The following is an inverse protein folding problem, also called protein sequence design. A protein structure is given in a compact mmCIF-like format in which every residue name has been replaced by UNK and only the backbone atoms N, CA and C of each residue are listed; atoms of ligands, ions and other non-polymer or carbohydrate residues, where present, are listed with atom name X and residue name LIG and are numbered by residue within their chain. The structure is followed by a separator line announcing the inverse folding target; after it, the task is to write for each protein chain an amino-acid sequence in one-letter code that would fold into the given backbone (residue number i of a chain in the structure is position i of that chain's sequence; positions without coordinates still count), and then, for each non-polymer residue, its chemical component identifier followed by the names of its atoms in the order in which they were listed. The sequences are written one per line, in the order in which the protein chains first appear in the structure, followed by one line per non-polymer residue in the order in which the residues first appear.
data_IF_391670310387
#
_entry.id   IF_391670310387
#
_cell.length_a   1.000
_cell.length_b   1.000
_cell.length_c   1.000
_cell.angle_alpha   90.00
_cell.angle_beta   90.00
_cell.angle_gamma   90.00
#
_symmetry.space_group_name_H-M   'P 1'
#
loop_
_entity.id
_entity.type
_entity.pdbx_description
1 polymer ?
#
# COMPACT_ATOMS: atom_id res chain seq x y z
N UNK A 1 -15.88 -27.64 8.62
CA UNK A 1 -14.63 -27.59 9.83
C UNK A 1 -13.64 -27.12 9.69
N UNK A 2 -13.70 -25.98 10.10
CA UNK A 2 -12.21 -24.83 10.33
C UNK A 2 -11.24 -25.69 11.57
N UNK A 3 -10.38 -25.68 10.85
CA UNK A 3 -9.09 -26.48 12.03
C UNK A 3 -8.78 -25.59 12.65
N UNK A 4 -9.23 -25.65 14.22
CA UNK A 4 -8.66 -25.07 14.81
C UNK A 4 -7.01 -25.18 15.42
N UNK A 5 -6.49 -23.89 15.54
CA UNK A 5 -5.23 -23.93 15.32
C UNK A 5 -4.79 -24.16 16.92
N UNK A 6 -3.99 -25.83 16.96
CA UNK A 6 -4.07 -26.23 18.23
C UNK A 6 -2.38 -25.37 18.70
N UNK A 7 -2.82 -24.89 20.29
CA UNK A 7 -1.39 -24.00 20.83
C UNK A 7 -0.02 -25.01 20.71
N UNK A 8 1.10 -24.49 19.62
CA UNK A 8 2.26 -25.00 19.70
C UNK A 8 2.30 -25.38 21.05
N UNK A 9 2.62 -27.21 20.76
CA UNK A 9 3.19 -26.96 22.61
C UNK A 9 5.32 -26.90 21.78
N UNK A 10 5.15 -25.46 22.23
CA UNK A 10 6.81 -25.55 21.99
C UNK A 10 7.78 -26.23 22.81
N UNK A 11 8.43 -27.28 22.15
CA UNK A 11 9.68 -27.95 22.49
C UNK A 11 10.46 -27.37 23.16
N UNK A 12 10.78 -27.76 25.11
CA UNK A 12 11.72 -27.20 25.62
C UNK A 12 12.81 -26.89 25.56
N UNK A 13 13.03 -27.66 24.65
CA UNK A 13 14.51 -27.60 23.34
C UNK A 13 15.11 -26.51 22.86
N UNK A 14 14.10 -25.87 22.28
CA UNK A 14 13.51 -24.69 21.56
C UNK A 14 13.81 -23.47 22.49
N UNK A 15 13.52 -23.16 23.77
CA UNK A 15 13.93 -22.40 24.07
C UNK A 15 15.15 -21.76 25.01
N UNK A 16 16.42 -22.61 24.54
CA UNK A 16 17.55 -22.51 25.15
C UNK A 16 18.99 -22.11 23.93
N UNK A 17 18.21 -21.70 22.88
CA UNK A 17 18.89 -21.70 22.07
C UNK A 17 19.53 -20.10 21.54
N UNK A 18 20.53 -19.41 21.43
CA UNK A 18 20.77 -17.97 21.08
C UNK A 18 19.36 -17.84 19.35
N UNK A 19 19.10 -18.50 18.91
CA UNK A 19 18.26 -18.62 17.43
C UNK A 19 16.96 -18.58 18.01
N UNK A 20 16.78 -18.85 19.26
CA UNK A 20 15.32 -18.83 19.38
C UNK A 20 14.10 -17.42 19.34
N UNK A 21 15.06 -16.29 19.49
CA UNK A 21 14.25 -14.98 19.05
C UNK A 21 14.13 -14.84 18.03
N UNK A 22 14.81 -15.27 16.97
CA UNK A 22 15.04 -15.11 15.32
C UNK A 22 13.91 -16.02 14.78
N UNK A 23 14.46 -17.26 15.52
CA UNK A 23 12.98 -18.45 14.43
C UNK A 23 11.50 -17.89 15.39
N UNK A 24 11.38 -17.34 16.54
CA UNK A 24 9.93 -16.60 16.47
C UNK A 24 9.58 -15.82 15.68
N UNK A 25 10.17 -14.86 15.22
CA UNK A 25 10.07 -14.22 14.44
C UNK A 25 9.84 -14.78 12.68
N UNK A 26 10.99 -15.41 12.31
CA UNK A 26 10.74 -16.56 11.04
C UNK A 26 9.82 -17.08 10.54
N UNK A 27 8.96 -18.08 11.65
CA UNK A 27 8.20 -18.79 11.78
C UNK A 27 6.72 -18.49 12.11
N UNK A 28 6.81 -17.30 12.42
CA UNK A 28 5.36 -17.31 13.24
C UNK A 28 4.16 -17.00 12.14
N UNK A 29 2.54 -17.24 12.39
CA UNK A 29 1.76 -17.40 12.02
C UNK A 29 1.00 -16.12 12.80
N UNK A 30 1.74 -15.30 13.63
CA UNK A 30 0.39 -14.25 14.57
C UNK A 30 0.29 -13.15 13.82
N UNK A 31 -0.58 -12.55 13.31
CA UNK A 31 -1.18 -11.81 12.27
C UNK A 31 -0.36 -10.44 13.01
N UNK A 32 -0.48 -10.11 14.15
CA UNK A 32 0.16 -8.79 15.10
C UNK A 32 1.91 -8.61 14.74
N UNK A 33 2.36 -10.04 15.12
CA UNK A 33 3.82 -10.16 14.27
C UNK A 33 3.86 -9.82 13.31
N UNK A 34 3.64 -10.48 11.72
CA UNK A 34 3.83 -10.44 10.84
C UNK A 34 3.12 -8.99 10.74
N UNK A 35 2.30 -8.24 11.37
CA UNK A 35 2.03 -6.72 10.94
C UNK A 35 2.95 -5.47 10.89
N UNK A 36 3.66 -6.15 12.55
CA UNK A 36 4.78 -5.41 13.04
C UNK A 36 6.11 -5.70 11.81
N UNK A 37 6.26 -6.64 11.00
CA UNK A 37 7.48 -7.04 10.28
C UNK A 37 6.53 -6.31 8.71
N UNK A 38 5.93 -6.16 8.72
CA UNK A 38 5.35 -5.57 7.10
C UNK A 38 5.64 -3.79 7.29
N UNK A 39 5.23 -3.30 8.76
CA UNK A 39 5.66 -1.68 9.00
C UNK A 39 6.67 -1.73 9.16
N UNK A 40 7.83 -2.53 10.01
CA UNK A 40 9.10 -2.68 9.95
C UNK A 40 10.14 -2.27 8.67
N UNK A 41 9.66 -3.72 7.60
CA UNK A 41 10.11 -3.74 6.40
C UNK A 41 9.53 -2.52 5.69
N UNK A 42 8.57 -2.47 5.58
CA UNK A 42 8.19 -0.97 4.50
C UNK A 42 8.89 0.40 5.19
N UNK A 43 8.77 0.84 6.44
CA UNK A 43 9.45 1.68 6.86
C UNK A 43 10.83 1.93 6.72
N UNK A 44 12.05 0.89 6.57
CA UNK A 44 12.93 0.86 5.80
C UNK A 44 13.10 1.61 4.74
N UNK A 45 12.59 0.94 3.58
CA UNK A 45 11.68 1.05 2.40
C UNK A 45 11.62 2.81 2.34
N UNK A 46 10.47 3.57 3.30
CA UNK A 46 10.60 4.68 3.22
C UNK A 46 11.71 5.92 3.05
N UNK A 47 12.73 5.11 4.38
CA UNK A 47 14.18 5.58 4.37
C UNK A 47 14.83 5.85 3.48
N UNK A 48 14.98 4.19 3.25
CA UNK A 48 15.87 4.41 1.10
C UNK A 48 15.08 5.08 0.58
N UNK A 49 13.92 5.13 0.51
CA UNK A 49 13.05 6.37 -0.89
C UNK A 49 13.44 7.39 -0.86
N UNK A 50 13.20 8.07 0.57
CA UNK A 50 14.09 9.50 1.29
C UNK A 50 15.25 10.25 0.98
N UNK A 51 15.91 8.99 1.16
CA UNK A 51 17.33 9.50 0.40
C UNK A 51 17.36 9.71 -1.01
N UNK A 52 16.64 8.82 -1.73
CA UNK A 52 16.52 9.06 -3.20
C UNK A 52 16.41 10.21 -3.82
N UNK A 53 15.23 11.14 -3.07
CA UNK A 53 14.50 12.00 -3.08
C UNK A 53 14.88 13.15 -2.67
N UNK A 54 16.02 13.32 -1.08
CA UNK A 54 16.96 14.21 -1.39
C UNK A 54 18.11 14.00 -2.19
N UNK A 55 18.34 13.56 -2.94
CA UNK A 55 19.76 13.01 -3.66
C UNK A 55 19.05 13.77 -5.06
N UNK A 56 18.14 13.73 -5.70
CA UNK A 56 17.23 14.61 -6.45
C UNK A 56 17.02 15.72 -6.74
N UNK A 57 16.52 16.33 -4.91
CA UNK A 57 15.97 17.47 -5.02
C UNK A 57 17.45 18.22 -4.84
N UNK A 58 18.83 17.75 -4.41
CA UNK A 58 20.00 18.83 -4.33
C UNK A 58 20.20 18.88 -6.20
N UNK A 59 20.14 17.57 -6.63
CA UNK A 59 20.78 17.84 -8.10
C UNK A 59 19.79 18.95 -8.60
N UNK A 60 18.64 18.97 -8.36
CA UNK A 60 17.73 20.34 -8.83
C UNK A 60 17.30 21.32 -8.87
N UNK A 61 18.68 21.49 -7.50
CA UNK A 61 18.43 22.91 -6.84
C UNK A 61 18.97 23.60 -7.30
N UNK A 62 19.79 23.72 -8.54
CA UNK A 62 19.76 24.83 -9.34
C UNK A 62 19.91 24.19 -10.66
N UNK A 63 20.05 25.25 -11.65
CA UNK A 63 20.18 24.76 -13.12
C UNK A 63 21.75 23.90 -13.00
N UNK A 64 22.48 23.15 -14.36
CA UNK A 64 23.55 22.66 -14.41
C UNK A 64 24.36 21.87 -13.11
N UNK A 65 23.59 21.62 -12.47
CA UNK A 65 24.34 20.98 -11.45
C UNK A 65 24.94 19.28 -11.84
N UNK A 66 25.99 18.83 -11.29
CA UNK A 66 26.66 17.96 -11.22
C UNK A 66 26.46 16.71 -10.45
N UNK A 67 25.60 17.16 -9.55
CA UNK A 67 25.75 15.95 -8.47
C UNK A 67 25.71 14.41 -8.68
N UNK A 68 24.50 14.18 -9.46
CA UNK A 68 24.54 12.94 -10.22
C UNK A 68 24.51 13.00 -12.02
N UNK A 69 25.06 12.15 -12.60
CA UNK A 69 24.93 11.99 -13.84
C UNK A 69 23.16 11.91 -14.14
N UNK A 70 22.88 11.79 -15.63
CA UNK A 70 21.51 11.71 -16.27
C UNK A 70 20.95 10.17 -16.22
N UNK A 71 21.91 9.34 -16.29
CA UNK A 71 21.38 7.77 -16.23
C UNK A 71 21.37 7.94 -14.81
N UNK A 72 22.33 8.03 -13.84
CA UNK A 72 21.94 8.05 -12.49
C UNK A 72 20.92 8.78 -11.90
N UNK A 73 20.15 9.63 -12.23
CA UNK A 73 19.59 10.62 -12.03
C UNK A 73 18.13 9.93 -12.51
N UNK A 74 17.59 9.00 -13.35
CA UNK A 74 16.68 8.58 -14.09
C UNK A 74 15.94 7.21 -13.03
N UNK A 75 17.72 6.74 -12.96
CA UNK A 75 17.77 5.80 -12.09
C UNK A 75 16.99 5.67 -10.50
N UNK A 76 17.50 7.00 -10.09
CA UNK A 76 16.97 7.37 -8.98
C UNK A 76 15.16 7.72 -8.91
N UNK A 77 15.27 8.63 -10.17
CA UNK A 77 13.65 8.84 -10.25
C UNK A 77 12.95 7.21 -10.27
N UNK A 78 12.87 6.06 -10.70
CA UNK A 78 12.25 5.02 -11.13
C UNK A 78 12.30 4.59 -9.20
N UNK A 79 13.65 4.38 -8.58
CA UNK A 79 13.33 4.26 -7.92
C UNK A 79 12.92 4.50 -6.09
N UNK A 80 12.99 6.01 -6.38
CA UNK A 80 12.13 6.81 -5.65
C UNK A 80 11.03 6.30 -5.79
N UNK A 81 9.99 6.42 -6.86
CA UNK A 81 8.73 6.15 -7.30
C UNK A 81 8.45 4.34 -7.26
N UNK A 82 9.13 3.51 -7.10
CA UNK A 82 8.99 2.41 -6.79
C UNK A 82 8.52 1.89 -5.84
N UNK A 83 9.60 2.39 -5.02
CA UNK A 83 9.79 2.38 -3.70
C UNK A 83 8.63 2.82 -2.76
N UNK A 84 8.51 4.73 -2.78
CA UNK A 84 7.53 4.69 -2.57
C UNK A 84 6.10 3.75 -2.62
N UNK A 85 5.98 3.58 -3.41
CA UNK A 85 4.16 2.85 -4.13
C UNK A 85 4.14 1.45 -3.57
N UNK A 86 5.44 0.76 -3.77
CA UNK A 86 4.90 -0.50 -4.04
C UNK A 86 5.35 -1.43 -2.43
N UNK A 87 6.44 -0.51 -2.28
CA UNK A 87 7.38 -0.99 -0.42
C UNK A 87 6.84 -0.56 0.34
N UNK A 88 6.76 0.71 0.58
CA UNK A 88 6.56 1.79 1.48
C UNK A 88 4.84 1.85 1.59
N UNK A 89 3.98 2.53 0.83
CA UNK A 89 2.90 2.86 1.36
C UNK A 89 1.74 1.92 1.32
N UNK A 90 1.94 1.33 0.30
CA UNK A 90 0.57 -0.41 0.35
C UNK A 90 1.21 -1.13 1.53
N UNK A 91 2.43 -1.70 1.40
CA UNK A 91 2.97 -2.31 2.40
C UNK A 91 2.91 -2.08 4.23
N UNK A 92 3.14 -0.68 4.22
CA UNK A 92 2.80 -0.43 5.56
C UNK A 92 1.28 -0.52 5.95
N UNK A 93 0.44 0.23 5.01
CA UNK A 93 -1.21 0.01 5.18
C UNK A 93 -1.44 -1.76 5.23
N UNK A 94 -0.84 -2.59 4.86
CA UNK A 94 -1.28 -3.75 4.50
C UNK A 94 -0.67 -4.36 6.11
N UNK A 95 0.53 -3.75 6.77
CA UNK A 95 1.23 -4.03 8.04
C UNK A 95 -0.24 -3.55 8.99
N UNK A 96 -0.27 -2.64 9.30
CA UNK A 96 -1.25 -1.68 9.61
C UNK A 96 -2.78 -2.79 9.42
N UNK A 97 -3.24 -3.05 8.46
CA UNK A 97 -4.45 -3.71 8.20
C UNK A 97 -4.60 -5.43 8.98
N UNK A 98 -3.30 -5.93 8.88
CA UNK A 98 -2.85 -7.48 9.34
C UNK A 98 -3.14 -7.27 10.90
N UNK A 99 -2.17 -6.06 11.03
CA UNK A 99 -2.44 -5.89 12.69
C UNK A 99 -3.75 -5.92 13.67
N UNK A 100 -4.51 -4.83 12.71
CA UNK A 100 -5.74 -4.09 13.64
C UNK A 100 -6.92 -4.94 13.19
N UNK A 101 -7.09 -5.48 11.93
CA UNK A 101 -8.37 -6.00 11.61
C UNK A 101 -9.39 -7.07 12.18
N UNK A 102 -8.20 -8.09 12.57
CA UNK A 102 -9.07 -9.03 13.33
C UNK A 102 -9.29 -8.63 14.80
N UNK A 103 -8.45 -7.79 15.13
CA UNK A 103 -8.87 -7.26 16.63
C UNK A 103 -10.07 -6.51 16.30
N UNK A 104 -10.48 -6.09 15.11
CA UNK A 104 -12.03 -4.80 14.95
C UNK A 104 -13.09 -5.65 14.49
N UNK A 105 -12.49 -6.49 14.13
CA UNK A 105 -13.47 -8.13 14.09
C UNK A 105 -14.21 -9.29 15.28
N UNK A 106 -13.30 -8.85 15.77
CA UNK A 106 -13.12 -10.02 17.00
C UNK A 106 -12.88 -11.19 16.88
N UNK A 107 -12.12 -11.29 15.38
CA UNK A 107 -11.23 -12.64 15.25
C UNK A 107 -10.00 -13.00 16.33
N UNK A 108 -9.77 -14.51 16.26
CA UNK A 108 -8.21 -14.79 17.06
C UNK A 108 -7.44 -14.44 16.19
N UNK A 109 -7.55 -14.77 15.23
CA UNK A 109 -6.10 -14.45 13.87
C UNK A 109 -7.04 -14.70 12.67
N UNK A 110 -6.04 -14.18 11.32
CA UNK A 110 -6.28 -14.26 10.06
C UNK A 110 -7.15 -15.53 9.64
N UNK A 111 -7.78 -15.69 8.44
CA UNK A 111 -8.72 -16.87 8.24
C UNK A 111 -7.06 -17.65 7.27
N UNK A 112 -6.35 -17.68 6.94
CA UNK A 112 -5.11 -18.36 6.55
C UNK A 112 -4.14 -17.70 6.90
N UNK A 113 -3.78 -18.04 8.56
CA UNK A 113 -2.46 -17.75 8.94
C UNK A 113 -0.97 -18.11 8.58
N UNK A 114 -1.06 -18.87 7.49
CA UNK A 114 0.27 -19.81 7.09
C UNK A 114 0.16 -18.71 5.07
N UNK A 115 -0.70 -18.38 4.78
CA UNK A 115 -0.99 -17.63 3.40
C UNK A 115 -0.88 -16.57 3.92
N UNK A 116 -0.81 -15.92 5.11
CA UNK A 116 -0.47 -14.85 5.65
C UNK A 116 0.92 -14.62 5.76
N UNK A 117 1.75 -15.68 6.59
CA UNK A 117 2.91 -15.56 6.83
C UNK A 117 3.74 -15.73 5.57
N UNK A 118 3.69 -16.32 4.34
CA UNK A 118 3.90 -16.31 2.73
C UNK A 118 3.52 -15.09 2.48
N UNK A 119 2.91 -14.40 2.22
CA UNK A 119 2.44 -12.97 2.11
C UNK A 119 3.55 -12.08 2.42
N UNK A 120 3.84 -11.88 3.56
CA UNK A 120 5.05 -11.53 4.00
C UNK A 120 6.44 -11.52 3.30
N UNK A 121 6.41 -13.21 3.49
CA UNK A 121 7.76 -12.88 2.78
C UNK A 121 8.20 -13.36 1.39
N UNK A 122 7.09 -13.23 0.84
CA UNK A 122 7.29 -12.54 -0.68
C UNK A 122 7.63 -11.18 -0.52
N UNK A 123 7.24 -10.51 -0.04
CA UNK A 123 7.62 -8.49 0.15
C UNK A 123 9.14 -8.59 0.55
N UNK A 124 9.79 -9.21 1.22
CA UNK A 124 11.47 -8.64 1.00
C UNK A 124 11.76 -9.60 -0.29
N UNK A 125 11.74 -10.62 -0.39
CA UNK A 125 12.27 -11.25 -2.05
C UNK A 125 12.07 -10.02 -2.89
N UNK A 126 10.88 -9.69 -3.18
CA UNK A 126 10.55 -8.39 -4.38
C UNK A 126 11.54 -7.67 -3.83
N UNK A 127 11.78 -7.32 -2.83
CA UNK A 127 12.34 -5.98 -2.33
C UNK A 127 14.05 -5.87 -2.69
N UNK A 128 14.32 -7.26 -2.63
CA UNK A 128 15.40 -7.91 -2.68
C UNK A 128 15.81 -8.30 -4.20
N UNK A 129 14.97 -8.78 -5.19
CA UNK A 129 14.93 -8.71 -6.51
C UNK A 129 15.07 -7.23 -7.12
N UNK A 130 14.44 -5.81 -6.76
CA UNK A 130 14.15 -4.75 -7.42
C UNK A 130 15.87 -4.43 -7.18
N UNK A 131 16.69 -4.78 -5.86
CA UNK A 131 17.43 -3.53 -5.08
C UNK A 131 18.79 -4.51 -6.14
N UNK A 132 18.61 -5.68 -6.48
CA UNK A 132 19.45 -6.40 -6.64
C UNK A 132 20.10 -6.10 -8.41
N UNK A 133 18.79 -5.31 -9.01
CA UNK A 133 18.80 -4.70 -10.68
C UNK A 133 20.59 -3.58 -10.05
N UNK A 134 20.59 -3.03 -9.19
CA UNK A 134 21.78 -2.26 -9.07
C UNK A 134 23.23 -3.10 -9.13
N UNK A 135 23.36 -4.30 -8.49
CA UNK A 135 24.96 -4.83 -8.54
C UNK A 135 24.63 -5.45 -9.69
N UNK A 136 23.79 -5.56 -10.45
CA UNK A 136 23.32 -6.58 -12.09
C UNK A 136 23.58 -5.64 -13.41
N UNK A 137 24.08 -4.59 -13.12
CA UNK A 137 24.19 -3.20 -14.24
C UNK A 137 23.47 -2.42 -13.90
N UNK A 138 22.54 -1.99 -13.21
CA UNK A 138 21.75 -0.98 -12.84
C UNK A 138 20.45 -1.16 -12.72
N UNK A 139 19.59 0.21 -12.22
CA UNK A 139 17.69 -0.29 -11.57
C UNK A 139 17.35 0.16 -12.78
N UNK A 140 16.31 0.06 -12.56
CA UNK A 140 15.27 1.00 -13.82
C UNK A 140 15.56 1.94 -13.94
N UNK A 141 15.59 2.72 -14.77
CA UNK A 141 16.00 4.31 -15.62
C UNK A 141 14.31 4.81 -16.48
N UNK A 142 13.49 4.08 -16.40
CA UNK A 142 12.34 4.40 -16.98
C UNK A 142 10.96 5.14 -16.58
N UNK A 143 11.42 5.35 -15.50
CA UNK A 143 10.09 5.85 -14.76
C UNK A 143 9.89 4.70 -13.75
N UNK A 144 8.88 5.01 -12.68
CA UNK A 144 8.15 4.00 -12.15
C UNK A 144 7.25 3.65 -12.90
N UNK A 145 6.48 3.40 -13.92
CA UNK A 145 5.95 2.66 -14.76
C UNK A 145 6.36 2.38 -15.78
N UNK A 146 7.56 2.74 -15.80
CA UNK A 146 8.35 1.50 -17.33
C UNK A 146 7.72 1.59 -18.52
N UNK A 147 7.62 2.51 -18.93
CA UNK A 147 6.95 2.25 -20.22
C UNK A 147 7.34 1.99 -22.02
N UNK A 148 6.53 0.93 -22.16
CA UNK A 148 7.85 0.41 -23.82
C UNK A 148 7.77 1.33 -24.64
N UNK A 149 8.41 2.02 -25.39
CA UNK A 149 9.46 0.75 -26.25
C UNK A 149 10.91 1.10 -25.01
N UNK A 150 10.86 1.92 -24.12
CA UNK A 150 11.98 2.49 -23.26
C UNK A 150 12.36 1.24 -22.36
N UNK A 151 11.53 0.48 -21.98
CA UNK A 151 11.92 -0.67 -21.57
C UNK A 151 12.43 -2.45 -22.17
N UNK A 152 12.28 -1.92 -23.64
CA UNK A 152 12.90 -3.26 -24.10
C UNK A 152 14.27 -3.23 -24.71
N UNK A 153 14.39 -3.95 -24.76
CA UNK A 153 16.22 -4.64 -24.80
C UNK A 153 17.04 -3.85 -26.05
N UNK A 154 16.31 -3.05 -26.86
CA UNK A 154 16.56 -1.90 -27.73
C UNK A 154 17.43 -0.96 -27.39
N UNK A 155 16.92 -0.23 -26.15
CA UNK A 155 16.74 1.36 -25.31
C UNK A 155 17.58 1.04 -24.16
N UNK A 156 16.98 -0.13 -23.37
CA UNK A 156 17.40 -0.51 -21.78
C UNK A 156 17.94 -2.01 -22.03
N UNK A 157 19.31 -2.62 -22.67
CA UNK A 157 19.65 -3.32 -22.69
C UNK A 157 20.54 -4.05 -21.24
N UNK A 158 20.37 -3.49 -20.07
CA UNK A 158 21.07 -3.63 -18.85
C UNK A 158 19.43 -4.91 -17.87
N UNK A 159 19.85 -5.63 -16.77
CA UNK A 159 18.99 -6.11 -16.09
C UNK A 159 18.16 -5.36 -15.31
N UNK A 160 18.37 -4.08 -15.47
CA UNK A 160 17.40 -3.57 -14.25
C UNK A 160 15.77 -3.47 -14.31
N UNK A 161 15.25 -3.17 -15.56
CA UNK A 161 14.22 -3.75 -16.05
C UNK A 161 13.70 -5.10 -15.68
N UNK A 162 14.13 -6.64 -16.24
CA UNK A 162 14.22 -7.30 -15.80
C UNK A 162 13.78 -7.82 -14.28
N UNK A 163 14.91 -7.44 -13.74
CA UNK A 163 14.93 -6.84 -11.82
C UNK A 163 13.68 -6.44 -11.76
N UNK A 164 13.01 -5.60 -11.91
CA UNK A 164 12.06 -4.78 -11.78
C UNK A 164 10.64 -5.33 -12.15
N UNK A 165 10.46 -6.05 -13.29
CA UNK A 165 9.26 -7.12 -13.65
C UNK A 165 9.30 -8.06 -13.04
N UNK A 166 10.13 -8.56 -12.61
CA UNK A 166 9.87 -10.22 -11.72
C UNK A 166 10.27 -9.61 -10.14
N UNK A 167 10.16 -8.72 -9.81
CA UNK A 167 9.96 -8.08 -8.27
C UNK A 167 8.50 -7.53 -7.91
N UNK A 168 8.18 -7.04 -9.03
CA UNK A 168 6.82 -6.74 -9.14
C UNK A 168 5.73 -7.66 -9.51
N UNK A 169 6.02 -9.04 -9.86
CA UNK A 169 5.70 -10.15 -10.17
C UNK A 169 5.37 -10.58 -8.59
N UNK A 170 6.31 -10.76 -8.04
CA UNK A 170 6.44 -11.28 -6.61
C UNK A 170 5.22 -10.71 -5.66
N UNK A 171 5.58 -9.44 -5.98
CA UNK A 171 4.96 -8.46 -5.22
C UNK A 171 3.21 -8.30 -5.44
N UNK A 172 2.78 -8.63 -6.96
CA UNK A 172 1.31 -8.76 -7.14
C UNK A 172 1.30 -9.96 -6.36
N UNK A 173 1.70 -10.94 -6.21
CA UNK A 173 1.39 -12.17 -5.93
C UNK A 173 0.70 -12.05 -4.64
N UNK A 174 1.99 -11.77 -3.89
CA UNK A 174 1.65 -11.08 -2.30
C UNK A 174 0.32 -10.47 -1.73
N UNK A 175 0.23 -9.73 -2.60
CA UNK A 175 -0.85 -8.57 -2.47
C UNK A 175 -2.43 -9.24 -2.82
N UNK A 176 -2.20 -10.20 -3.74
CA UNK A 176 -3.43 -10.98 -4.06
C UNK A 176 -3.69 -12.07 -3.10
N UNK A 177 -2.46 -12.60 -2.37
CA UNK A 177 -3.04 -13.48 -1.61
C UNK A 177 -3.14 -12.47 -0.14
N UNK A 178 -2.88 -12.11 0.31
CA UNK A 178 -3.25 -11.17 1.14
C UNK A 178 -4.46 -10.15 0.92
N UNK A 179 -4.95 -9.94 -0.31
CA UNK A 179 -6.22 -9.83 -0.31
C UNK A 179 -7.41 -10.94 0.06
N UNK A 180 -7.06 -11.95 -0.39
CA UNK A 180 -8.00 -12.77 -0.56
C UNK A 180 -8.42 -13.40 1.24
N UNK A 181 -7.10 -13.33 2.10
CA UNK A 181 -7.07 -13.58 3.12
C UNK A 181 -7.72 -12.94 3.93
N UNK A 182 -7.81 -11.60 3.68
CA UNK A 182 -8.48 -10.36 4.78
C UNK A 182 -10.31 -10.04 4.42
N UNK A 183 -10.14 -10.54 2.63
CA UNK A 183 -11.76 -10.71 2.60
C UNK A 183 -12.57 -11.88 3.21
N UNK A 184 -11.85 -13.32 3.25
CA UNK A 184 -12.50 -14.45 4.19
C UNK A 184 -12.42 -13.94 5.61
N UNK A 185 -11.31 -13.69 5.90
CA UNK A 185 -11.18 -13.06 7.67
C UNK A 185 -12.13 -12.46 7.74
N UNK A 186 -12.68 -10.88 7.48
CA UNK A 186 -13.18 -10.03 7.73
C UNK A 186 -14.76 -11.01 7.14
N UNK A 187 -15.07 -11.37 6.43
CA UNK A 187 -16.48 -11.81 5.44
C UNK A 187 -16.74 -13.20 6.37
N UNK A 188 -15.79 -13.87 7.18
CA UNK A 188 -16.34 -14.82 7.23
C UNK A 188 -15.96 -15.60 8.77
N UNK A 189 -15.27 -14.77 9.87
CA UNK A 189 -14.55 -14.99 11.06
C UNK A 189 -15.18 -13.78 12.02
N UNK A 190 -15.91 -12.55 11.37
CA UNK A 190 -16.74 -11.81 12.20
C UNK A 190 -17.15 -12.61 13.71
N UNK A 191 -17.17 -11.63 14.55
CA UNK A 191 -17.93 -12.22 16.38
C UNK A 191 -19.47 -11.86 15.76
N UNK A 192 -20.07 -12.78 16.53
CA UNK A 192 -21.57 -13.39 16.26
C UNK A 192 -22.06 -12.06 16.71
N UNK A 193 -23.10 -11.79 15.68
CA UNK A 193 -23.84 -10.49 15.84
C UNK A 193 -23.66 -8.58 15.39
N UNK A 194 -21.93 -9.09 14.71
CA UNK A 194 -21.83 -7.75 14.03
C UNK A 194 -21.85 -8.36 12.76
N UNK A 195 -23.11 -7.89 12.22
CA UNK A 195 -23.49 -7.57 10.90
C UNK A 195 -22.81 -6.49 9.84
N UNK A 196 -22.64 -6.63 8.44
CA UNK A 196 -21.62 -5.66 7.31
C UNK A 196 -22.41 -4.72 8.26
N UNK A 197 -23.20 -3.88 8.32
CA UNK A 197 -23.70 -2.70 8.41
C UNK A 197 -22.87 -1.83 9.79
N UNK A 198 -22.15 -2.90 10.66
CA UNK A 198 -21.99 -2.78 11.98
C UNK A 198 -20.26 -2.82 12.08
N UNK A 199 -19.69 -3.08 10.83
CA UNK A 199 -18.20 -2.66 10.74
C UNK A 199 -17.27 -1.30 10.75
N UNK A 200 -16.27 -1.74 11.70
CA UNK A 200 -15.50 -0.17 12.12
C UNK A 200 -15.39 0.15 10.20
N UNK A 201 -15.15 1.85 10.33
CA UNK A 201 -15.04 2.33 9.04
C UNK A 201 -13.68 1.87 8.29
N UNK A 202 -12.31 1.73 9.05
CA UNK A 202 -11.21 0.71 8.83
C UNK A 202 -11.33 -0.24 8.23
N UNK A 203 -12.04 -1.46 8.84
CA UNK A 203 -12.40 -2.84 7.95
C UNK A 203 -13.09 -2.44 7.07
N UNK A 204 -13.89 -1.27 6.21
CA UNK A 204 -14.96 -1.26 5.63
C UNK A 204 -13.76 -0.71 4.23
N UNK A 205 -13.21 -0.05 4.72
CA UNK A 205 -12.11 0.43 3.64
C UNK A 205 -10.40 -0.54 3.23
N UNK A 206 -10.66 -1.37 4.51
CA UNK A 206 -9.75 -2.80 4.07
C UNK A 206 -10.31 -3.85 2.94
N UNK A 207 -12.11 -3.85 2.93
CA UNK A 207 -12.28 -5.14 2.51
C UNK A 207 -12.70 -3.96 1.06
N UNK A 208 -12.56 -2.93 0.50
CA UNK A 208 -12.50 -2.01 -0.75
C UNK A 208 -10.95 -2.27 -1.38
N UNK A 209 -10.24 -1.80 -0.01
CA UNK A 209 -8.75 -2.33 -0.76
C UNK A 209 -8.07 -3.59 -1.23
N UNK A 210 -8.58 -4.68 -0.68
CA UNK A 210 -9.00 -6.26 -0.78
C UNK A 210 -9.44 -6.32 -2.05
N UNK A 211 -10.83 -5.64 -2.41
CA UNK A 211 -11.52 -5.90 -4.06
C UNK A 211 -10.67 -5.23 -4.80
N UNK A 212 -10.04 -4.22 -4.38
CA UNK A 212 -9.14 -3.39 -5.86
C UNK A 212 -8.15 -4.55 -6.27
N UNK A 213 -7.43 -4.66 -5.00
CA UNK A 213 -5.93 -5.03 -5.34
C UNK A 213 -6.39 -6.68 -6.06
N UNK A 214 -7.39 -7.52 -5.49
CA UNK A 214 -7.52 -8.59 -6.71
C UNK A 214 -8.22 -8.19 -7.50
N UNK A 215 -8.11 -7.78 -8.03
CA UNK A 215 -9.55 -7.15 -9.47
C UNK A 215 -7.92 -6.70 -10.25
N UNK A 216 -7.48 -5.68 -9.90
CA UNK A 216 -6.02 -4.99 -10.65
C UNK A 216 -4.91 -5.55 -10.65
N UNK A 217 -4.47 -6.70 -9.22
CA UNK A 217 -3.15 -6.77 -9.04
C UNK A 217 -2.30 -8.39 -10.31
N UNK A 218 -3.84 -9.11 -10.80
CA UNK A 218 -3.34 -9.76 -11.85
C UNK A 218 -3.09 -8.60 -13.12
N UNK A 219 -3.84 -7.51 -13.90
CA UNK A 219 -3.92 -6.67 -15.12
C UNK A 219 -2.06 -6.29 -14.46
N UNK A 220 -1.17 -6.09 -13.64
CA UNK A 220 0.03 -5.62 -13.35
C UNK A 220 1.00 -6.96 -13.58
N UNK A 221 0.81 -7.92 -13.14
CA UNK A 221 1.78 -8.90 -12.97
C UNK A 221 1.49 -9.42 -14.59
N UNK A 222 0.57 -9.38 -15.28
CA UNK A 222 0.42 -9.49 -16.73
C UNK A 222 0.97 -9.09 -17.46
N UNK A 223 0.94 -7.59 -17.35
CA UNK A 223 1.81 -6.75 -18.09
C UNK A 223 3.42 -6.41 -17.69
N UNK A 224 3.72 -6.93 -16.57
CA UNK A 224 4.87 -7.37 -15.58
C UNK A 224 5.67 -8.82 -16.87
N UNK A 225 4.81 -9.56 -16.73
CA UNK A 225 5.28 -10.86 -17.56
C UNK A 225 5.36 -10.84 -18.66
N UNK A 226 4.06 -10.39 -19.68
CA UNK A 226 4.34 -9.87 -21.35
C UNK A 226 5.35 -8.83 -21.53
N UNK A 227 6.03 -7.92 -20.34
CA UNK A 227 7.30 -7.06 -20.56
C UNK A 227 8.57 -8.05 -20.62
N UNK A 228 8.62 -9.16 -19.53
CA UNK A 228 9.29 -10.08 -19.60
C UNK A 228 9.78 -10.82 -20.91
N UNK A 229 8.65 -11.43 -21.03
CA UNK A 229 8.48 -11.98 -22.46
C UNK A 229 8.94 -11.43 -23.84
N UNK A 230 8.52 -10.41 -23.65
CA UNK A 230 9.15 -9.38 -25.12
C UNK A 230 10.66 -9.05 -24.74
N UNK A 231 11.38 -9.20 -23.41
CA UNK A 231 12.73 -8.82 -23.39
C UNK A 231 13.31 -10.06 -23.58
N UNK A 232 13.26 -11.40 -23.21
CA UNK A 232 13.77 -12.71 -22.88
C UNK A 232 13.26 -13.26 -23.73
N UNK A 233 12.17 -13.45 -24.45
CA UNK A 233 11.75 -14.57 -25.31
C UNK A 233 11.51 -14.38 -27.02
N UNK A 234 11.69 -13.19 -27.18
CA UNK A 234 11.70 -11.80 -28.23
C UNK A 234 10.40 -11.96 -28.83
N UNK A 235 9.22 -12.05 -27.69
CA UNK A 235 7.76 -11.28 -28.15
C UNK A 235 7.38 -10.13 -28.45
N UNK A 236 6.15 -9.96 -29.56
CA UNK A 236 6.20 -8.47 -29.60
C UNK A 236 5.27 -8.06 -28.92
N UNK A 237 4.46 -8.02 -28.20
CA UNK A 237 3.49 -7.15 -27.40
C UNK A 237 3.30 -5.97 -27.15
N UNK A 238 4.25 -5.38 -26.71
CA UNK A 238 4.39 -3.85 -26.84
C UNK A 238 6.00 -3.37 -27.58
N UNK A 239 6.60 -3.92 -28.01
CA UNK A 239 7.75 -3.53 -28.72
C UNK A 239 7.30 -2.74 -29.89
N UNK A 240 8.30 -1.90 -31.34
CA UNK A 240 7.57 -1.07 -32.49
C UNK A 240 6.51 -2.25 -32.73
N UNK A 241 6.88 -3.14 -33.23
CA UNK A 241 5.93 -4.35 -34.14
C UNK A 241 4.90 -4.92 -33.27
N UNK A 242 4.49 -4.41 -31.85
CA UNK A 242 3.83 -4.75 -31.62
C UNK A 242 2.51 -3.50 -31.22
N UNK A 243 1.93 -3.31 -29.53
CA UNK A 243 1.03 -2.29 -29.75
C UNK A 243 1.61 -1.38 -27.92
N UNK A 244 2.89 -0.51 -27.68
CA UNK A 244 2.58 0.03 -27.06
C UNK A 244 1.92 0.34 -25.69
N UNK A 245 1.10 1.09 -26.76
CA UNK A 245 -0.36 1.86 -25.89
C UNK A 245 -1.42 0.86 -25.05
N UNK A 246 -0.85 -0.74 -25.37
CA UNK A 246 -1.63 -1.72 -24.57
C UNK A 246 -1.10 -1.46 -23.34
N UNK A 247 0.50 -1.65 -23.45
CA UNK A 247 1.36 -1.53 -22.12
C UNK A 247 0.71 -0.28 -21.02
N UNK A 248 0.46 0.78 -21.85
CA UNK A 248 -0.17 1.81 -21.13
C UNK A 248 -1.76 1.43 -20.18
N UNK A 249 -2.56 1.22 -21.13
CA UNK A 249 -3.72 0.16 -20.61
C UNK A 249 -3.81 -0.44 -19.37
N UNK A 250 -3.35 -1.69 -19.98
CA UNK A 250 -2.71 -2.66 -18.77
C UNK A 250 -2.10 -1.84 -17.56
N UNK A 251 -1.51 -1.17 -17.37
CA UNK A 251 -0.42 -0.71 -16.38
C UNK A 251 -1.49 0.11 -15.67
N UNK A 252 -1.97 1.28 -16.49
CA UNK A 252 -3.08 2.36 -15.34
C UNK A 252 -4.48 1.35 -14.93
N UNK A 253 -4.91 0.54 -15.87
CA UNK A 253 -6.00 -0.26 -14.97
C UNK A 253 -5.81 -0.70 -13.83
N UNK A 254 -4.36 -0.90 -13.86
CA UNK A 254 -3.61 -1.44 -12.26
C UNK A 254 -3.32 0.13 -11.53
N UNK A 255 -3.01 0.85 -12.10
CA UNK A 255 -2.08 2.13 -11.08
C UNK A 255 -3.08 3.38 -11.14
N UNK A 256 -4.31 3.33 -11.71
CA UNK A 256 -5.35 4.14 -11.21
C UNK A 256 -6.04 3.36 -9.83
N UNK A 257 -6.20 2.34 -9.98
CA UNK A 257 -7.10 1.62 -8.57
C UNK A 257 -6.19 1.63 -7.57
N UNK A 258 -4.76 1.59 -7.85
CA UNK A 258 -3.93 1.43 -6.62
C UNK A 258 -3.58 2.91 -5.95
N UNK A 259 -3.70 3.82 -7.05
CA UNK A 259 -3.63 5.06 -5.88
C UNK A 259 -5.37 5.14 -4.87
N UNK A 260 -6.11 4.30 -5.51
CA UNK A 260 -7.37 4.23 -4.01
C UNK A 260 -6.73 3.30 -3.38
N UNK A 261 -6.02 1.95 -3.23
CA UNK A 261 -5.73 1.19 -2.22
C UNK A 261 -4.24 1.88 -1.59
N UNK A 262 -3.74 2.85 -1.68
CA UNK A 262 -2.94 3.76 -0.99
C UNK A 262 -3.40 4.66 0.03
N UNK A 263 -4.56 4.82 -0.35
CA UNK A 263 -5.39 5.87 0.36
C UNK A 263 -6.97 5.48 1.19
N UNK A 264 -7.43 4.30 0.91
CA UNK A 264 -8.61 3.85 1.02
C UNK A 264 -8.12 3.58 2.70
N UNK A 265 -7.63 2.62 2.95
CA UNK A 265 -6.79 2.22 4.15
C UNK A 265 -6.78 3.88 5.06
N UNK A 266 -5.95 4.57 4.45
CA UNK A 266 -6.01 6.09 5.45
C UNK A 266 -7.42 6.71 5.57
N UNK A 267 -8.05 6.75 4.69
CA UNK A 267 -9.16 7.02 5.02
C UNK A 267 -10.20 6.18 6.17
N UNK A 268 -10.11 5.08 6.45
CA UNK A 268 -10.38 4.18 7.19
C UNK A 268 -9.76 4.54 8.64
N UNK A 269 -8.71 5.35 8.66
CA UNK A 269 -7.63 5.46 9.70
C UNK A 269 -8.44 6.35 10.61
N UNK A 270 -8.21 7.78 9.30
CA UNK A 270 -8.85 9.12 10.03
C UNK A 270 -10.73 9.02 10.20
N UNK A 271 -11.45 8.32 9.62
CA UNK A 271 -12.92 7.60 10.06
C UNK A 271 -12.78 6.79 11.73
N UNK A 272 -11.80 6.37 12.10
CA UNK A 272 -11.69 5.90 13.33
C UNK A 272 -11.40 7.40 14.59
N UNK A 273 -10.07 8.22 14.45
CA UNK A 273 -9.15 8.70 14.86
C UNK A 273 -10.24 10.35 15.26
N UNK A 274 -10.86 10.84 14.21
CA UNK A 274 -11.59 11.77 14.61
C UNK A 274 -12.36 11.93 15.39
N UNK A 275 -13.73 10.95 15.31
CA UNK A 275 -14.49 10.32 16.64
C UNK A 275 -13.99 10.30 17.72
N UNK A 276 -13.26 9.53 17.98
CA UNK A 276 -12.51 9.40 19.43
C UNK A 276 -12.15 10.72 19.70
N UNK A 277 -11.15 11.69 18.90
CA UNK A 277 -10.45 12.77 19.62
C UNK A 277 -11.63 14.22 20.08
N UNK A 278 -12.63 13.80 18.83
CA UNK A 278 -13.33 14.65 19.08
C UNK A 278 -14.59 14.28 20.14
N UNK A 279 -14.96 13.69 20.62
CA UNK A 279 -15.73 12.91 21.38
C UNK A 279 -17.22 12.69 20.83
N UNK A 280 -17.11 12.22 19.77
CA UNK A 280 -18.29 12.19 18.97
C UNK A 280 -18.45 11.19 18.15
N UNK A 281 -19.61 10.57 17.78
CA UNK A 281 -19.80 9.71 16.76
C UNK A 281 -19.95 9.36 15.76
N UNK A 282 -19.18 9.39 14.74
CA UNK A 282 -19.17 9.61 12.88
C UNK A 282 -20.67 9.83 12.43
N UNK A 283 -20.50 11.17 11.97
CA UNK A 283 -21.59 11.66 11.15
C UNK A 283 -21.38 10.86 9.88
N UNK A 284 -22.91 10.58 9.36
CA UNK A 284 -23.05 9.81 7.89
C UNK A 284 -22.22 8.37 7.81
N UNK A 285 -22.29 7.32 9.17
CA UNK A 285 -21.87 6.47 8.84
C UNK A 285 -22.42 5.80 7.19
N UNK A 286 -23.48 5.41 7.22
CA UNK A 286 -23.88 4.70 5.71
C UNK A 286 -24.00 5.58 4.42
N UNK A 287 -23.57 6.67 4.52
CA UNK A 287 -23.27 7.61 2.91
C UNK A 287 -21.80 7.57 3.25
N UNK A 288 -20.75 7.33 4.18
CA UNK A 288 -19.28 6.93 4.36
C UNK A 288 -18.51 5.51 3.98
N UNK A 289 -20.02 4.70 3.97
CA UNK A 289 -19.48 3.16 3.58
C UNK A 289 -19.86 3.33 1.79
N UNK A 290 -20.67 3.92 1.54
CA UNK A 290 -21.66 4.13 0.40
C UNK A 290 -20.60 5.11 -0.72
N UNK A 291 -19.65 5.97 -0.21
CA UNK A 291 -18.89 6.73 -0.69
C UNK A 291 -17.44 5.94 -1.13
N UNK A 292 -16.93 4.53 0.27
CA UNK A 292 -16.11 4.05 -0.21
C UNK A 292 -16.00 3.03 -1.01
N UNK A 293 -17.54 2.40 -1.29
CA UNK A 293 -18.09 1.61 -2.37
C UNK A 293 -17.77 2.23 -3.79
N UNK A 294 -18.56 3.70 -3.93
CA UNK A 294 -18.59 4.44 -5.15
C UNK A 294 -17.14 4.94 -5.56
N UNK A 295 -16.02 5.14 -4.86
CA UNK A 295 -14.69 5.08 -5.06
C UNK A 295 -14.37 3.47 -5.57
N UNK A 296 -14.23 2.49 -5.18
CA UNK A 296 -14.14 1.49 -5.88
C UNK A 296 -14.60 0.81 -7.05
N UNK A 297 -16.05 1.11 -7.40
CA UNK A 297 -16.60 1.03 -8.70
C UNK A 297 -16.44 2.18 -9.60
N UNK A 298 -16.05 3.48 -9.50
CA UNK A 298 -15.64 4.38 -10.21
C UNK A 298 -13.74 4.20 -10.80
N UNK A 299 -13.38 3.73 -9.88
CA UNK A 299 -12.16 3.61 -9.97
C UNK A 299 -11.61 2.31 -11.38
N UNK A 300 -12.46 1.45 -11.23
CA UNK A 300 -12.64 0.72 -12.19
C UNK A 300 -12.33 1.34 -13.89
N UNK A 301 -13.15 2.34 -13.59
CA UNK A 301 -13.21 2.97 -15.31
C UNK A 301 -13.13 4.47 -15.38
N UNK A 302 -12.01 4.52 -15.01
CA UNK A 302 -11.28 5.91 -14.75
C UNK A 302 -9.45 5.98 -15.34
N UNK A 303 -9.10 4.52 -15.52
CA UNK A 303 -7.29 4.58 -15.68
C UNK A 303 -6.93 5.56 -16.79
N UNK A 304 -7.61 5.67 -17.90
CA UNK A 304 -7.36 6.20 -18.97
C UNK A 304 -7.15 7.79 -19.28
N UNK A 305 -7.72 8.38 -18.13
CA UNK A 305 -7.20 9.64 -17.42
C UNK A 305 -5.46 10.04 -17.59
N UNK A 306 -4.62 8.92 -17.48
CA UNK A 306 -3.39 8.76 -17.03
C UNK A 306 -2.76 8.76 -18.49
N UNK A 307 -3.81 8.88 -19.90
CA UNK A 307 -3.05 8.32 -21.21
C UNK A 307 -4.14 9.93 -22.20
N UNK A 308 -4.73 10.84 -21.91
CA UNK A 308 -5.08 11.60 -22.94
C UNK A 308 -4.12 12.27 -23.93
N UNK A 309 -2.84 12.12 -23.52
CA UNK A 309 -2.04 12.78 -24.69
C UNK A 309 -2.08 11.64 -25.60
N UNK A 310 -1.89 10.10 -25.20
CA UNK A 310 -2.17 9.40 -26.74
C UNK A 310 -2.32 9.32 -27.88
N UNK A 311 -3.63 10.12 -27.73
CA UNK A 311 -4.10 10.27 -28.86
C UNK A 311 -5.54 9.21 -29.01
N UNK A 312 -6.32 9.63 -27.88
CA UNK A 312 -7.83 8.52 -27.89
C UNK A 312 -8.71 9.08 -28.94
N UNK A 313 -10.02 8.52 -28.58
CA UNK A 313 -10.97 8.63 -29.71
C UNK A 313 -11.13 9.60 -28.55
N UNK A 314 -12.06 11.11 -28.94
CA UNK A 314 -12.43 11.79 -28.11
C UNK A 314 -13.92 11.69 -27.36
N UNK A 315 -14.52 10.69 -27.95
CA UNK A 315 -15.69 10.27 -26.86
C UNK A 315 -15.04 9.22 -26.05
N UNK A 316 -13.80 8.71 -25.80
CA UNK A 316 -13.43 7.94 -25.07
C UNK A 316 -13.37 8.93 -23.75
N UNK A 317 -12.73 10.08 -23.93
CA UNK A 317 -11.82 10.53 -23.51
C UNK A 317 -12.52 11.96 -22.55
N UNK A 318 -13.72 12.23 -23.61
CA UNK A 318 -14.71 12.79 -22.50
C UNK A 318 -15.67 11.73 -22.08
N UNK A 319 -15.81 10.40 -22.13
CA UNK A 319 -16.64 9.86 -20.84
C UNK A 319 -15.50 9.44 -20.26
N UNK A 320 -14.01 9.38 -20.50
CA UNK A 320 -13.17 9.13 -18.69
C UNK A 320 -13.00 10.37 -17.98
N UNK A 321 -13.21 11.38 -18.80
CA UNK A 321 -13.62 13.15 -18.29
C UNK A 321 -14.11 13.00 -17.15
N UNK A 322 -15.81 12.61 -17.69
CA UNK A 322 -16.67 12.80 -16.57
C UNK A 322 -16.76 11.93 -15.76
N UNK A 323 -16.12 10.40 -15.69
CA UNK A 323 -16.44 9.53 -14.74
C UNK A 323 -15.06 9.99 -14.00
N UNK A 324 -14.03 10.63 -14.17
CA UNK A 324 -12.52 10.82 -13.68
C UNK A 324 -13.15 12.59 -12.53
N UNK A 325 -14.19 13.29 -12.76
CA UNK A 325 -14.46 14.19 -12.15
C UNK A 325 -15.75 13.56 -11.21
N UNK A 326 -16.80 12.84 -11.64
CA UNK A 326 -17.47 12.09 -10.20
C UNK A 326 -16.70 11.34 -9.39
N UNK A 327 -15.85 11.17 -9.23
CA UNK A 327 -14.92 10.33 -7.95
C UNK A 327 -14.92 11.36 -7.35
N UNK A 328 -14.59 12.89 -7.44
CA UNK A 328 -14.98 13.93 -6.64
C UNK A 328 -15.91 13.91 -5.37
N UNK A 329 -16.86 13.44 -6.05
CA UNK A 329 -18.48 13.37 -5.19
C UNK A 329 -18.31 12.56 -3.95
N UNK A 330 -18.06 11.05 -4.08
CA UNK A 330 -17.55 10.12 -3.05
C UNK A 330 -16.85 10.72 -2.39
N UNK A 331 -15.50 11.00 -2.64
CA UNK A 331 -14.15 11.68 -1.89
C UNK A 331 -14.55 13.16 -0.94
N UNK A 332 -15.43 13.87 -1.50
CA UNK A 332 -16.29 15.47 -1.17
C UNK A 332 -16.87 14.75 0.15
N UNK A 333 -18.06 14.09 0.00
CA UNK A 333 -18.74 13.19 1.34
C UNK A 333 -18.19 12.79 2.24
N UNK A 334 -16.81 12.42 1.99
CA UNK A 334 -16.23 11.73 3.21
C UNK A 334 -15.60 12.60 3.89
N UNK A 335 -14.99 14.00 3.14
CA UNK A 335 -14.25 15.60 3.79
C UNK A 335 -15.47 16.03 4.57
N UNK A 336 -16.76 16.23 4.05
CA UNK A 336 -17.59 16.87 4.73
C UNK A 336 -18.03 15.77 6.06
N UNK A 337 -18.36 14.94 6.12
CA UNK A 337 -18.76 13.53 7.17
C UNK A 337 -17.67 14.28 8.43
N UNK A 338 -15.96 13.75 8.14
CA UNK A 338 -15.37 14.15 8.76
C UNK A 338 -15.35 15.60 9.49
N UNK A 339 -15.51 16.56 8.61
CA UNK A 339 -15.89 18.31 9.07
C UNK A 339 -17.30 18.22 10.17
N UNK A 340 -18.26 17.15 9.69
CA UNK A 340 -19.15 17.36 10.24
C UNK A 340 -19.03 16.46 11.87
N UNK A 341 -18.36 15.95 11.85
CA UNK A 341 -18.13 14.85 13.31
C UNK A 341 -17.27 16.02 13.67
N UNK A 342 -16.57 16.53 13.52
CA UNK A 342 -15.06 17.52 14.08
C UNK A 342 -16.24 18.83 15.21
N UNK A 343 -16.99 19.23 14.00
CA UNK A 343 -17.74 20.54 14.52
C UNK A 343 -18.60 20.00 15.61
N UNK A 344 -18.77 20.90 16.77
CA UNK A 344 -19.33 21.15 17.92
C UNK A 344 -18.92 19.33 18.49
N UNK A 345 -17.72 18.98 18.39
CA UNK A 345 -16.89 17.91 19.06
C UNK A 345 -16.35 18.54 20.36
N UNK A 346 -15.88 17.89 21.13
CA UNK A 346 -15.20 18.55 22.11
C UNK A 346 -13.68 18.03 21.74
N UNK A 347 -12.89 18.52 20.89
CA UNK A 347 -11.35 18.27 19.68
C UNK A 347 -10.43 18.39 20.58
N UNK A 348 -9.56 17.10 20.92
CA UNK A 348 -8.62 16.96 21.65
C UNK A 348 -7.59 17.18 20.88
N UNK A 349 -6.67 17.91 20.57
CA UNK A 349 -5.76 18.56 19.47
C UNK A 349 -4.10 17.22 19.75
N UNK A 350 -4.47 16.40 20.01
CA UNK A 350 -3.59 15.34 20.36
C UNK A 350 -2.37 15.16 18.92
N UNK A 351 -1.66 14.23 19.01
CA UNK A 351 -0.69 14.19 17.68
C UNK A 351 -1.43 13.33 16.28
N UNK A 352 -2.18 12.09 16.61
CA UNK A 352 -2.64 11.93 15.68
C UNK A 352 -3.95 12.84 14.80
N UNK A 353 -4.72 13.69 15.95
CA UNK A 353 -5.55 14.33 15.76
C UNK A 353 -4.99 15.50 14.66
N UNK A 354 -3.63 16.05 14.87
CA UNK A 354 -2.84 16.96 14.15
C UNK A 354 -2.37 16.35 12.33
N UNK A 355 -2.22 15.33 12.61
CA UNK A 355 -1.93 14.78 11.65
C UNK A 355 -3.40 14.26 10.70
N UNK A 356 -4.39 14.34 10.89
CA UNK A 356 -5.71 13.86 10.53
C UNK A 356 -6.07 15.08 10.29
N UNK A 357 -5.80 16.39 10.95
CA UNK A 357 -6.45 17.49 9.95
C UNK A 357 -5.41 18.45 9.24
N UNK A 358 -4.14 17.86 9.33
CA UNK A 358 -2.75 17.67 8.77
C UNK A 358 -3.49 17.13 7.14
N UNK A 359 -3.59 16.21 6.83
CA UNK A 359 -4.30 15.30 5.93
C UNK A 359 -5.52 15.76 5.23
N UNK A 360 -6.48 16.16 6.05
CA UNK A 360 -7.13 17.21 5.64
C UNK A 360 -7.45 18.12 4.71
N UNK A 361 -6.24 19.32 5.57
CA UNK A 361 -5.86 20.56 4.93
C UNK A 361 -5.18 20.35 2.88
N UNK A 362 -3.92 18.98 2.92
CA UNK A 362 -3.56 18.79 2.14
C UNK A 362 -3.89 18.00 0.94
N UNK A 363 -4.58 16.91 1.12
CA UNK A 363 -5.83 16.47 0.30
C UNK A 363 -6.86 17.55 0.03
N UNK A 364 -6.70 18.13 0.73
CA UNK A 364 -8.00 18.96 0.06
C UNK A 364 -7.50 20.44 -1.55
N UNK A 365 -6.43 20.34 -0.79
CA UNK A 365 -5.18 20.76 -2.02
C UNK A 365 -5.39 19.96 -3.33
N UNK A 366 -4.55 19.37 -2.82
CA UNK A 366 -4.23 17.80 -4.14
C UNK A 366 -5.71 17.73 -4.48
N UNK A 367 -6.47 17.26 -4.15
CA UNK A 367 -8.07 17.08 -4.41
C UNK A 367 -8.20 17.76 -5.75
N UNK A 368 -8.45 19.11 -5.58
CA UNK A 368 -8.84 20.54 -6.40
C UNK A 368 -8.20 20.15 -7.59
N UNK A 369 -6.48 20.09 -7.65
CA UNK A 369 -5.56 20.36 -8.49
C UNK A 369 -5.59 18.90 -9.35
N UNK A 370 -6.09 18.07 -9.21
CA UNK A 370 -6.38 16.91 -9.93
C UNK A 370 -8.33 16.82 -10.34
N UNK A 371 -8.92 17.13 -9.91
CA UNK A 371 -10.23 17.68 -10.28
C UNK A 371 -10.09 18.19 -11.64
N UNK A 372 -9.21 19.48 -11.28
CA UNK A 372 -8.26 20.24 -12.76
C UNK A 372 -7.80 19.57 -13.45
N UNK A 373 -6.82 18.58 -13.42
CA UNK A 373 -6.49 17.56 -14.10
C UNK A 373 -7.57 16.46 -14.70
N UNK A 374 -8.50 16.21 -14.33
CA UNK A 374 -9.52 15.47 -14.71
C UNK A 374 -9.97 16.03 -16.48
N UNK A 375 -9.65 17.18 -16.95
CA UNK A 375 -10.07 18.04 -17.57
C UNK A 375 -9.59 17.68 -18.64
N UNK A 376 -9.60 16.86 -19.85
CA UNK A 376 -8.38 16.58 -20.81
C UNK A 376 -8.18 17.93 -21.44
N UNK A 377 -8.59 19.12 -21.93
CA UNK A 377 -8.13 20.40 -22.75
C UNK A 377 -7.19 20.95 -21.24
N UNK A 378 -7.02 20.34 -20.20
CA UNK A 378 -6.43 21.08 -18.96
C UNK A 378 -4.97 19.87 -19.64
N UNK A 379 -5.55 19.02 -19.66
CA UNK A 379 -4.29 17.87 -18.80
C UNK A 379 -3.40 17.66 -20.37
N UNK A 380 -4.01 18.11 -21.70
CA UNK A 380 -3.11 17.99 -22.43
C UNK A 380 -2.19 19.10 -22.63
N UNK A 381 -2.39 20.22 -21.90
CA UNK A 381 -1.49 21.37 -21.38
C UNK A 381 -0.19 21.13 -20.28
N UNK A 382 -0.69 20.07 -19.69
CA UNK A 382 -0.08 20.17 -17.88
C UNK A 382 0.49 18.43 -17.83
N UNK A 383 0.07 17.87 -18.81
CA UNK A 383 0.56 16.06 -18.61
C UNK A 383 2.00 15.98 -18.82
N UNK A 384 2.54 15.31 -17.88
CA UNK A 384 4.23 15.00 -17.33
C UNK A 384 4.14 16.08 -17.11
N UNK A 385 4.04 17.62 -16.84
CA UNK A 385 4.76 18.47 -16.13
C UNK A 385 5.09 18.26 -14.61
N UNK A 386 6.00 19.48 -13.98
CA UNK A 386 5.79 19.26 -12.79
C UNK A 386 4.15 19.87 -11.92
N UNK A 387 3.22 19.98 -12.67
CA UNK A 387 1.95 19.70 -11.47
C UNK A 387 1.39 18.72 -11.51
N UNK A 388 1.71 17.42 -12.79
CA UNK A 388 1.10 16.46 -11.88
C UNK A 388 2.23 15.82 -10.87
N UNK A 389 3.32 16.41 -11.36
CA UNK A 389 3.87 15.69 -9.82
C UNK A 389 3.44 16.50 -8.52
N UNK A 390 3.41 17.48 -8.60
CA UNK A 390 3.14 18.57 -7.45
C UNK A 390 1.61 17.77 -6.92
N UNK A 391 0.60 17.81 -7.72
CA UNK A 391 -0.78 16.76 -7.48
C UNK A 391 -1.15 15.47 -6.71
N UNK A 392 0.68 14.59 -7.76
CA UNK A 392 0.41 13.02 -6.75
C UNK A 392 1.02 13.40 -5.64
N UNK A 393 1.99 13.69 -5.39
CA UNK A 393 2.69 14.59 -3.86
C UNK A 393 1.91 14.83 -2.90
N UNK A 394 0.87 15.97 -3.37
CA UNK A 394 -0.03 16.74 -2.51
C UNK A 394 -1.28 15.43 -1.84
N UNK A 395 -1.01 14.67 -2.81
CA UNK A 395 -2.57 13.42 -2.28
C UNK A 395 -1.92 12.49 -2.11
N UNK A 396 -0.48 11.73 -2.57
CA UNK A 396 -0.36 11.13 -1.93
C UNK A 396 1.08 11.11 -0.47
N UNK A 397 1.60 11.70 -0.53
CA UNK A 397 2.29 12.29 0.61
C UNK A 397 1.59 13.32 1.73
N UNK A 398 0.96 14.07 1.12
CA UNK A 398 -0.17 14.38 2.45
C UNK A 398 -1.59 13.72 2.20
N UNK A 399 -1.79 13.14 1.87
CA UNK A 399 -3.05 12.18 2.15
C UNK A 399 -2.51 10.59 2.52
N UNK A 400 -1.48 9.68 2.07
CA UNK A 400 -1.55 8.37 2.55
C UNK A 400 -0.35 8.52 3.59
N UNK A 401 0.62 9.10 3.80
CA UNK A 401 1.15 9.38 4.71
C UNK A 401 1.19 9.89 5.82
N UNK A 402 0.56 11.01 5.80
CA UNK A 402 -0.10 11.69 7.15
C UNK A 402 -0.91 10.93 7.52
N UNK A 403 -1.92 10.09 7.19
CA UNK A 403 -2.94 9.26 7.54
C UNK A 403 -2.46 8.12 8.09
N UNK A 404 -1.34 7.28 7.64
CA UNK A 404 -0.30 6.83 7.88
C UNK A 404 0.55 6.74 9.27
N UNK A 405 1.05 8.28 9.39
CA UNK A 405 1.73 8.81 10.59
C UNK A 405 0.82 9.30 12.06
N UNK A 406 -0.84 9.29 11.29
CA UNK A 406 -1.76 9.52 12.57
C UNK A 406 -2.21 8.41 13.26
N UNK A 407 -2.11 7.18 12.14
CA UNK A 407 -2.38 5.37 12.77
C UNK A 407 -0.99 4.73 13.41
N UNK A 408 -0.15 5.33 12.75
CA UNK A 408 1.39 5.33 13.94
C UNK A 408 1.08 5.56 15.15
N UNK A 409 0.69 7.36 15.59
CA UNK A 409 0.97 7.97 16.68
C UNK A 409 -0.26 7.06 17.96
N UNK A 410 -1.50 6.81 16.75
CA UNK A 410 -2.59 6.45 17.23
C UNK A 410 -2.88 5.03 17.77
N UNK A 411 -2.06 4.23 17.42
CA UNK A 411 -2.12 2.51 17.93
C UNK A 411 -0.52 2.16 18.50
N UNK A 412 0.33 3.03 18.10
CA UNK A 412 1.57 2.95 19.08
C UNK A 412 1.22 2.24 20.42
N UNK A 413 0.55 2.85 21.28
CA UNK A 413 0.63 2.07 22.76
C UNK A 413 -0.05 0.89 22.39
N UNK A 414 -0.99 0.01 21.50
CA UNK A 414 -0.88 -0.72 21.27
C UNK A 414 -0.09 -1.94 20.70
N UNK A 415 0.86 -1.56 20.39
CA UNK A 415 1.85 -2.48 19.44
C UNK A 415 2.64 -2.29 20.70
N UNK A 416 3.24 -1.32 21.34
CA UNK A 416 4.12 -1.57 22.44
C UNK A 416 3.31 -2.56 23.85
N UNK A 417 2.12 -2.29 24.03
CA UNK A 417 1.50 -3.06 25.04
C UNK A 417 1.14 -4.50 25.31
N UNK A 418 1.13 -4.96 23.42
CA UNK A 418 0.95 -6.61 23.14
C UNK A 418 2.57 -7.03 22.98
N UNK A 419 3.17 -6.13 22.76
CA UNK A 419 4.90 -6.92 23.07
C UNK A 419 5.65 -7.05 24.18
N UNK A 420 5.00 -6.55 25.52
CA UNK A 420 5.04 -6.40 27.01
C UNK A 420 4.19 -7.96 27.05
N UNK A 421 3.04 -7.98 26.84
CA UNK A 421 2.24 -9.14 26.91
C UNK A 421 3.00 -10.54 26.14
N UNK A 422 3.30 -10.02 24.64
CA UNK A 422 3.75 -11.36 24.42
C UNK A 422 5.51 -11.67 25.05
N UNK A 423 6.04 -10.96 25.48
CA UNK A 423 7.52 -11.01 26.57
C UNK A 423 6.92 -11.61 27.94
N UNK A 424 5.92 -11.21 28.26
CA UNK A 424 5.25 -11.89 29.52
C UNK A 424 4.47 -13.03 29.57
N UNK A 425 4.01 -13.41 28.27
CA UNK A 425 3.58 -14.93 27.77
C UNK A 425 4.90 -16.33 27.80
N UNK A 426 5.93 -15.77 27.43
CA UNK A 426 7.14 -16.06 27.32
C UNK A 426 8.18 -16.44 28.45
N UNK A 427 7.65 -15.53 29.19
CA UNK A 427 8.23 -14.87 30.50
C UNK A 427 7.53 -16.20 31.31
N UNK A 428 6.11 -16.52 30.97
CA UNK A 428 5.60 -17.47 32.47
C UNK A 428 5.74 -18.63 31.59
N UNK A 429 5.87 -18.85 29.93
CA UNK A 429 6.02 -20.43 29.67
C UNK A 429 6.90 -20.89 30.03
N UNK A 430 8.44 -20.08 30.70
CA UNK A 430 10.09 -20.10 31.18
C UNK A 430 9.98 -20.75 32.68
N UNK A 431 8.31 -19.67 33.78
CA UNK A 431 8.12 -19.98 34.69
C UNK A 431 7.35 -21.61 35.70
N UNK A 432 6.35 -21.86 34.75
CA UNK A 432 6.18 -22.65 34.85
C UNK A 432 6.44 -23.94 34.27
N UNK A 433 7.60 -24.57 34.36
CA UNK A 433 8.61 -25.65 33.87
C UNK A 433 8.76 -25.58 35.14
N UNK A 434 8.30 -27.45 35.55
CA UNK A 434 8.87 -27.89 36.80
C UNK A 434 10.28 -28.04 37.42
N UNK A 435 10.88 -27.34 38.30
CA UNK A 435 12.38 -27.44 38.92
C UNK A 435 12.98 -28.49 39.02
N UNK A 436 12.95 -29.66 37.62
CA UNK A 436 13.54 -31.39 37.57
C UNK A 436 14.84 -30.94 37.69
N UNK A 437 15.58 -30.40 38.98
CA UNK A 437 17.10 -30.41 38.84
C UNK A 437 17.80 -30.31 40.43
N UNK A 438 16.59 -31.04 41.93
CA UNK A 438 17.11 -31.44 42.72
C UNK A 438 15.91 -32.68 42.97
N UNK A 439 16.39 -33.67 42.53
CA UNK A 439 15.96 -35.15 43.09
C UNK A 439 16.61 -36.44 42.91
N UNK A 440 17.73 -36.37 43.88
CA UNK A 440 18.07 -38.41 43.66
C UNK A 440 19.65 -37.85 44.03
N UNK A 441 20.50 -38.72 44.36
CA UNK A 441 21.53 -39.11 45.06
C UNK A 441 22.65 -39.57 43.84
#
# INVERSE_FOLDING_TARGET
MATVAQPQVIDEAYERSLWSPITVWLTTTDHKLIGIMYMFTSFLAFLVAGIFALIMRVQLAQPNLNVVDAETYNQLVSAHGTTMIFFFVTLFLTGMANYIVPIMVGARDMAFPRVNALGFWLVPVSIGLYYSGFFAGGALNAGWTGYPPLTSKHFNPGLGVDFWTLSLIVWAISGIMASVNFLTTILALRAPGMTLLRLPLFVWAQISTSLLLLIVGAPLAGAMILTEIDRQFGTNFFTSAGRPVLYQHLFWFFGHPEVYIMILPGFGMISEIIPVFSRKRIFGYESMVLAIFGIVFLSMGVWAHHMYTVGLNIYVETMFMALTAAIAVPTGIKFFNWMATAWQGAIEFTTPMKFAFGFLATFVIGGITGVYLSAVPVDTQLHQSYYVVAHLHYVLFGGSVFTIFAGIYYWFPKWTAGQLELLDHADRLQRDLPDHAHAGA
#
